data_IF_103890923761
#
_entry.id   IF_103890923761
#
_cell.length_a   1.000
_cell.length_b   1.000
_cell.length_c   1.000
_cell.angle_alpha   90.00
_cell.angle_beta   90.00
_cell.angle_gamma   90.00
#
_symmetry.space_group_name_H-M   'P 1'
#
loop_
_entity.id
_entity.type
_entity.pdbx_description
1 polymer ?
#
# COMPACT_ATOMS: atom_id res chain seq x y z
N UNK A 1 4.92 -1.73 -14.96
CA UNK A 1 5.44 -1.97 -14.14
C UNK A 1 6.11 -0.73 -13.47
N UNK A 2 6.58 -1.02 -11.72
CA UNK A 2 7.25 0.74 -11.31
C UNK A 2 8.65 0.72 -11.16
N UNK A 3 9.28 1.54 -12.08
CA UNK A 3 10.81 1.60 -11.69
C UNK A 3 10.72 2.71 -11.43
N UNK A 4 12.06 2.85 -10.15
CA UNK A 4 13.11 3.70 -10.22
C UNK A 4 11.90 4.82 -8.98
N UNK A 5 10.82 4.61 -8.14
CA UNK A 5 10.38 5.53 -7.81
C UNK A 5 11.11 6.13 -6.63
N UNK A 6 11.28 7.26 -6.10
CA UNK A 6 11.89 8.03 -5.10
C UNK A 6 10.67 8.80 -3.79
N UNK A 7 9.95 8.58 -2.71
CA UNK A 7 9.32 9.17 -2.54
C UNK A 7 9.07 9.78 -1.25
N UNK A 8 9.14 10.67 -1.01
CA UNK A 8 8.98 11.34 0.71
C UNK A 8 7.85 11.93 1.36
N UNK A 9 7.56 11.13 2.40
CA UNK A 9 6.25 11.78 2.69
C UNK A 9 6.28 12.19 4.52
N UNK A 10 6.41 13.54 4.38
CA UNK A 10 6.74 14.20 5.60
C UNK A 10 5.22 13.93 7.05
N UNK A 11 5.33 14.08 7.83
CA UNK A 11 4.35 13.87 9.41
C UNK A 11 3.79 14.84 8.99
N UNK A 12 1.92 14.04 8.99
CA UNK A 12 0.98 15.05 8.82
C UNK A 12 0.71 15.92 7.75
N UNK A 13 1.09 14.82 6.58
CA UNK A 13 0.85 14.95 5.22
C UNK A 13 0.25 14.32 4.45
N UNK A 14 -0.46 13.99 3.53
CA UNK A 14 -0.89 13.41 2.77
C UNK A 14 -0.69 13.11 1.45
N UNK A 15 0.08 11.91 0.70
CA UNK A 15 0.34 11.63 -0.37
C UNK A 15 -0.96 11.66 -1.07
N UNK A 16 -0.96 11.61 -2.55
CA UNK A 16 -2.00 11.11 -3.21
C UNK A 16 -1.09 10.87 -4.79
N UNK A 17 -0.76 9.16 -5.14
CA UNK A 17 -0.47 8.38 -6.12
C UNK A 17 -2.03 8.90 -7.22
N UNK A 18 -1.36 9.15 -8.50
CA UNK A 18 -3.08 9.29 -9.32
C UNK A 18 -2.42 8.78 -10.90
N UNK A 19 -2.85 8.02 -11.90
CA UNK A 19 -2.29 8.12 -13.11
C UNK A 19 -3.34 6.54 -13.72
N UNK A 20 -3.35 6.71 -14.69
CA UNK A 20 -3.80 5.56 -15.44
C UNK A 20 -4.30 4.53 -15.10
N UNK A 21 -5.22 3.55 -15.23
CA UNK A 21 -5.38 2.13 -14.61
C UNK A 21 -4.79 1.10 -15.31
N UNK A 22 -4.21 0.57 -14.90
CA UNK A 22 -2.24 -0.23 -14.84
C UNK A 22 -1.07 0.06 -14.68
N UNK A 23 -0.76 1.86 -14.27
CA UNK A 23 0.18 2.68 -13.88
C UNK A 23 0.89 2.20 -12.82
N UNK A 24 0.77 0.87 -12.62
CA UNK A 24 1.45 0.51 -11.02
C UNK A 24 0.86 1.33 -9.79
N UNK A 25 0.11 1.82 -9.53
CA UNK A 25 -0.66 2.49 -8.19
C UNK A 25 -0.84 1.76 -7.19
N UNK A 26 -1.33 0.59 -7.18
CA UNK A 26 -1.18 -0.58 -6.37
C UNK A 26 -0.20 -1.54 -6.29
N UNK A 27 0.58 -1.33 -7.06
CA UNK A 27 1.81 -2.31 -6.84
C UNK A 27 2.75 -1.79 -6.00
N UNK A 28 3.06 -0.02 -6.24
CA UNK A 28 3.64 0.70 -5.31
C UNK A 28 2.86 0.56 -3.86
N UNK A 29 1.81 1.22 -4.26
CA UNK A 29 1.56 0.80 -2.25
C UNK A 29 1.59 -0.48 -1.87
N UNK A 30 1.09 -1.95 -2.34
CA UNK A 30 1.37 -2.96 -1.76
C UNK A 30 2.81 -3.12 -1.24
N UNK A 31 4.01 -2.53 -2.36
CA UNK A 31 5.52 -2.33 -1.88
C UNK A 31 5.68 -1.78 -0.89
N UNK A 32 5.37 -0.80 -0.75
CA UNK A 32 5.02 0.15 0.23
C UNK A 32 4.88 -0.48 1.72
N UNK A 33 3.70 -1.47 2.16
CA UNK A 33 3.37 -1.80 3.23
C UNK A 33 4.04 -3.41 3.02
N UNK A 34 4.59 -3.47 2.38
CA UNK A 34 5.44 -5.07 2.13
C UNK A 34 4.67 -6.06 1.59
N UNK A 35 3.79 -6.26 1.44
CA UNK A 35 2.73 -6.99 0.29
C UNK A 35 2.93 -7.89 -0.80
N UNK A 36 4.27 -6.93 -1.06
CA UNK A 36 4.59 -7.51 -2.68
C UNK A 36 6.21 -8.26 -2.39
N UNK A 37 6.02 -9.63 -2.21
CA UNK A 37 7.21 -10.32 -2.37
C UNK A 37 8.15 -10.03 -3.33
N UNK A 38 9.39 -9.72 -3.87
CA UNK A 38 10.47 -8.96 -4.24
C UNK A 38 10.33 -7.69 -5.08
N UNK A 39 10.05 -6.55 -3.78
CA UNK A 39 10.55 -5.59 -4.25
C UNK A 39 12.13 -5.39 -4.27
N UNK A 40 13.01 -4.53 -5.31
CA UNK A 40 13.96 -3.99 -4.79
C UNK A 40 14.13 -2.55 -4.36
N UNK A 41 14.97 -2.14 -3.28
CA UNK A 41 14.88 -0.99 -2.67
C UNK A 41 14.54 -0.97 -1.33
N UNK A 42 14.54 -0.04 -0.84
CA UNK A 42 14.43 -0.01 0.75
C UNK A 42 13.20 1.39 1.23
N UNK A 43 12.13 0.86 2.31
CA UNK A 43 11.19 1.60 2.49
C UNK A 43 11.79 2.32 4.34
N UNK A 44 11.39 3.26 4.01
CA UNK A 44 12.48 4.12 6.06
C UNK A 44 11.12 4.62 6.30
N UNK A 45 10.75 4.60 7.84
CA UNK A 45 9.55 5.09 8.25
C UNK A 45 9.95 5.29 9.81
N UNK A 46 10.09 6.74 10.60
CA UNK A 46 10.56 7.03 11.57
C UNK A 46 12.32 6.62 12.43
N UNK A 47 12.46 7.21 10.77
CA UNK A 47 14.79 7.05 11.20
C UNK A 47 14.73 5.11 10.79
N UNK A 48 13.92 4.31 10.97
CA UNK A 48 13.98 3.06 11.00
C UNK A 48 13.51 2.28 9.09
N UNK A 49 14.13 1.31 8.60
CA UNK A 49 14.74 1.13 7.58
C UNK A 49 13.51 -0.44 7.80
N UNK A 50 12.43 -0.62 7.80
CA UNK A 50 11.70 -1.61 7.15
C UNK A 50 11.78 -3.07 6.75
N UNK A 51 11.58 -4.00 6.95
CA UNK A 51 11.77 -5.40 6.29
C UNK A 51 10.77 -5.29 4.84
N UNK A 52 11.44 -5.39 3.98
CA UNK A 52 10.59 -5.49 2.66
C UNK A 52 9.07 -6.60 2.75
N UNK A 53 9.36 -7.60 3.60
CA UNK A 53 8.24 -7.72 3.79
C UNK A 53 7.41 -7.78 5.57
N UNK A 54 6.31 -7.53 5.42
CA UNK A 54 5.38 -6.92 6.26
C UNK A 54 5.10 -7.77 7.99
N UNK A 55 5.49 -9.65 7.47
CA UNK A 55 5.26 -10.44 8.71
C UNK A 55 6.60 -10.74 9.44
N UNK A 56 7.69 -9.50 8.90
CA UNK A 56 9.20 -9.64 9.43
C UNK A 56 9.32 -8.13 10.05
N UNK A 57 8.24 -7.51 10.08
CA UNK A 57 8.42 -5.77 10.67
C UNK A 57 7.63 -6.16 11.66
N UNK A 58 8.37 -5.31 13.30
CA UNK A 58 7.79 -5.22 14.11
C UNK A 58 6.72 -5.00 14.40
N UNK A 59 5.84 -5.69 15.60
CA UNK A 59 4.28 -5.62 15.78
C UNK A 59 3.59 -3.91 16.04
N UNK A 60 4.76 -3.10 16.44
CA UNK A 60 4.57 -1.58 16.55
C UNK A 60 4.41 -0.83 15.94
N UNK A 61 5.61 -1.59 14.53
CA UNK A 61 5.41 -0.57 13.13
C UNK A 61 4.25 -1.12 12.22
N UNK A 62 3.83 -2.73 12.59
CA UNK A 62 2.63 -2.82 11.83
C UNK A 62 1.10 -2.29 12.17
N UNK A 63 1.17 -2.08 13.78
CA UNK A 63 0.01 -0.97 14.08
C UNK A 63 0.14 0.53 13.48
N UNK A 64 1.15 1.12 13.34
CA UNK A 64 1.23 2.33 13.23
C UNK A 64 0.98 2.48 11.12
N UNK A 65 1.36 1.45 10.36
CA UNK A 65 1.14 1.18 8.94
C UNK A 65 -0.20 0.38 8.47
N UNK A 66 -1.34 0.94 8.09
CA UNK A 66 -2.17 0.22 7.86
C UNK A 66 -2.57 0.29 6.26
N UNK A 67 -3.18 -0.55 5.39
CA UNK A 67 -3.53 -0.77 4.29
C UNK A 67 -5.21 -0.79 4.47
N UNK A 68 -5.87 0.42 3.82
CA UNK A 68 -7.19 0.59 3.46
C UNK A 68 -7.22 -0.06 2.28
N UNK A 69 -8.32 -1.16 1.68
CA UNK A 69 -8.26 -1.67 0.50
C UNK A 69 -9.48 -0.63 -0.51
N UNK A 70 -9.28 -0.45 -1.44
CA UNK A 70 -10.43 0.02 -1.99
C UNK A 70 -11.41 -1.00 -2.67
N UNK A 71 -12.45 -1.54 -1.74
CA UNK A 71 -13.53 -2.22 -2.35
C UNK A 71 -14.36 -2.20 -1.66
N UNK A 72 -15.25 -0.65 -2.27
CA UNK A 72 -16.28 -0.34 -1.81
C UNK A 72 -17.85 -1.05 -2.37
N UNK A 73 -17.51 -1.80 -3.56
CA UNK A 73 -18.64 -2.31 -4.27
C UNK A 73 -19.34 -3.70 -3.98
N UNK A 74 -18.54 -4.60 -2.93
CA UNK A 74 -18.79 -5.80 -2.87
C UNK A 74 -20.11 -5.55 -1.68
N UNK A 75 -19.98 -5.05 -0.63
CA UNK A 75 -20.71 -4.46 0.14
C UNK A 75 -22.06 -3.56 0.55
N UNK A 76 -22.47 -2.99 -1.05
CA UNK A 76 -23.42 -2.33 -1.16
C UNK A 76 -24.64 -2.74 -1.63
N UNK A 77 -24.30 -3.61 -2.69
CA UNK A 77 -25.91 -4.52 -3.54
C UNK A 77 -25.87 -6.08 -3.76
N UNK A 78 -26.59 -6.47 -3.01
CA UNK A 78 -26.90 -7.81 -3.33
C UNK A 78 -27.66 -7.91 -4.64
N UNK A 79 -27.65 -8.31 -5.58
CA UNK A 79 -28.08 -8.55 -6.76
C UNK A 79 -29.47 -8.79 -6.58
N UNK A 80 -30.10 -8.09 -7.15
CA UNK A 80 -31.88 -7.61 -6.75
C UNK A 80 -32.34 -9.23 -7.51
N UNK A 81 -33.17 -9.98 -6.24
CA UNK A 81 -33.59 -11.62 -6.49
C UNK A 81 -34.61 -11.34 -7.67
N UNK A 82 -34.51 -12.01 -8.52
CA UNK A 82 -35.32 -12.00 -9.92
C UNK A 82 -35.74 -13.35 -9.97
N UNK A 83 -37.17 -13.34 -9.13
CA UNK A 83 -38.18 -14.09 -9.26
C UNK A 83 -38.37 -14.01 -10.69
#
# INVERSE_FOLDING_TARGET
MVNDVNLQLARGKTLAVIGESGSGKSTLARALVGLLPDTQGSVEFDGVTLSPLYQQRQKETLRRIQMIYQLPDVALNPPPDHS
#
